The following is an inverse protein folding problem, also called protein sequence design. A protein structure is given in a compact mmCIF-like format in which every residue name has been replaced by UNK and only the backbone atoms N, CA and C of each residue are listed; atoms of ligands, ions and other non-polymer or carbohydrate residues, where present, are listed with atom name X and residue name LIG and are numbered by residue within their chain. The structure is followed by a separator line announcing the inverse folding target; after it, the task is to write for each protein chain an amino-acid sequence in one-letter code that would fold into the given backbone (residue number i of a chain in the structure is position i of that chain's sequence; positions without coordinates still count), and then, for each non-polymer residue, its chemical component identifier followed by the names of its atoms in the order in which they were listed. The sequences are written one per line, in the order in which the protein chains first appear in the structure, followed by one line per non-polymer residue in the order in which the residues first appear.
data_IF_093441274410
#
_entry.id   IF_093441274410
#
_cell.length_a   1.000
_cell.length_b   1.000
_cell.length_c   1.000
_cell.angle_alpha   90.00
_cell.angle_beta   90.00
_cell.angle_gamma   90.00
#
_symmetry.space_group_name_H-M   'P 1'
#
loop_
_entity.id
_entity.type
_entity.pdbx_description
1 polymer ?
#
# COMPACT_ATOMS: atom_id res chain seq x y z
N UNK A 1 28.38 -4.87 -13.55
CA UNK A 1 28.39 -3.96 -11.62
C UNK A 1 27.68 -2.68 -11.91
N UNK A 2 28.86 -2.16 -11.97
CA UNK A 2 29.07 0.06 -12.20
C UNK A 2 27.92 0.01 -13.54
N UNK A 3 27.98 -0.18 -14.31
CA UNK A 3 27.29 -0.40 -15.08
C UNK A 3 25.31 -0.26 -15.63
N UNK A 4 25.33 -1.82 -14.76
CA UNK A 4 24.16 -2.63 -14.67
C UNK A 4 23.36 -2.04 -12.98
N UNK A 5 24.11 -1.14 -12.10
CA UNK A 5 24.10 -0.25 -10.98
C UNK A 5 23.79 0.84 -11.69
N UNK A 6 24.21 1.78 -12.27
CA UNK A 6 23.62 3.06 -12.83
C UNK A 6 21.89 2.77 -13.10
N UNK A 7 22.25 1.82 -14.28
CA UNK A 7 21.17 1.90 -15.26
C UNK A 7 19.80 0.93 -14.00
N UNK A 8 20.39 0.84 -13.56
CA UNK A 8 18.68 0.43 -12.21
C UNK A 8 18.14 1.46 -11.45
N UNK A 9 19.69 1.95 -11.13
CA UNK A 9 19.23 3.56 -9.96
C UNK A 9 18.39 4.11 -10.83
N UNK A 10 19.08 4.80 -11.78
CA UNK A 10 18.39 5.42 -13.15
C UNK A 10 16.67 5.33 -13.27
N UNK A 11 16.59 3.77 -13.51
CA UNK A 11 15.41 3.27 -13.85
C UNK A 11 14.73 3.35 -12.32
N UNK A 12 14.79 3.34 -11.51
CA UNK A 12 13.90 3.36 -9.66
C UNK A 12 13.67 5.00 -9.98
N UNK A 13 14.85 5.49 -10.09
CA UNK A 13 14.38 7.83 -10.13
C UNK A 13 13.17 7.51 -11.01
N UNK A 14 13.38 6.96 -12.13
CA UNK A 14 12.46 7.22 -13.63
C UNK A 14 10.82 6.86 -13.13
N UNK A 15 11.10 5.74 -12.32
CA UNK A 15 9.75 4.94 -12.31
C UNK A 15 9.43 5.54 -11.36
N UNK A 16 9.51 6.26 -10.16
CA UNK A 16 9.79 7.21 -8.74
C UNK A 16 8.91 8.47 -9.56
N UNK A 17 9.15 8.94 -10.20
CA UNK A 17 9.18 10.33 -11.07
C UNK A 17 7.89 10.26 -11.92
N UNK A 18 7.60 8.88 -12.62
CA UNK A 18 6.47 8.86 -13.38
C UNK A 18 5.20 8.24 -12.52
N UNK A 19 5.92 7.72 -11.18
CA UNK A 19 4.90 7.67 -10.60
C UNK A 19 3.92 9.00 -9.45
N UNK A 20 4.92 9.71 -9.19
CA UNK A 20 4.36 11.55 -8.73
C UNK A 20 4.26 11.80 -9.85
N UNK A 21 4.46 12.15 -10.58
CA UNK A 21 3.88 13.24 -12.11
C UNK A 21 2.79 13.04 -12.41
N UNK A 22 2.01 11.59 -12.14
CA UNK A 22 0.71 10.75 -12.28
C UNK A 22 0.35 10.88 -13.74
N UNK A 23 1.38 10.75 -14.36
CA UNK A 23 1.53 10.90 -15.91
C UNK A 23 1.19 9.25 -16.84
N UNK A 24 1.86 8.61 -15.66
CA UNK A 24 1.22 6.83 -16.31
C UNK A 24 0.96 5.86 -15.05
N UNK A 25 -0.12 5.36 -15.12
CA UNK A 25 -0.42 4.12 -14.08
C UNK A 25 0.71 3.11 -13.02
N UNK A 26 0.45 3.69 -11.80
CA UNK A 26 1.75 3.10 -11.08
C UNK A 26 1.70 2.04 -11.40
N UNK A 27 0.76 1.34 -11.58
CA UNK A 27 1.00 -0.34 -12.24
C UNK A 27 1.79 -0.62 -12.94
N UNK A 28 1.80 0.09 -14.12
CA UNK A 28 2.40 -0.08 -15.32
C UNK A 28 3.61 0.44 -15.37
N UNK A 29 3.88 1.32 -14.52
CA UNK A 29 5.60 2.21 -14.18
C UNK A 29 5.90 1.28 -13.31
N UNK A 30 5.87 0.92 -12.48
CA UNK A 30 6.49 -0.67 -11.81
C UNK A 30 6.45 -1.70 -12.45
N UNK A 31 5.32 -2.34 -13.27
CA UNK A 31 5.89 -3.27 -14.24
C UNK A 31 7.46 -3.07 -15.21
N UNK A 32 6.90 -2.11 -15.75
CA UNK A 32 8.31 -1.70 -16.71
C UNK A 32 9.25 -1.72 -15.85
N UNK A 33 9.26 -0.68 -15.08
CA UNK A 33 10.84 -0.99 -13.89
C UNK A 33 11.35 -2.15 -13.39
N UNK A 34 10.66 -2.95 -13.17
CA UNK A 34 10.82 -4.30 -12.85
C UNK A 34 11.26 -5.05 -14.40
N UNK A 35 10.64 -5.12 -15.32
CA UNK A 35 11.17 -5.59 -16.35
C UNK A 35 12.50 -5.38 -17.19
N UNK A 36 12.78 -4.05 -17.21
CA UNK A 36 13.89 -3.06 -17.15
C UNK A 36 15.01 -3.85 -16.36
N UNK A 37 14.79 -3.72 -15.13
CA UNK A 37 15.78 -4.66 -13.89
C UNK A 37 15.96 -5.72 -14.50
N UNK A 38 15.01 -6.57 -14.50
CA UNK A 38 14.83 -8.15 -15.39
C UNK A 38 15.92 -8.19 -16.35
N UNK A 39 15.76 -7.54 -17.53
CA UNK A 39 16.48 -7.30 -18.55
C UNK A 39 17.98 -7.20 -18.59
N UNK A 40 18.15 -6.06 -17.78
CA UNK A 40 19.90 -5.80 -17.08
C UNK A 40 20.20 -6.70 -16.78
N UNK A 41 19.76 -7.50 -15.49
CA UNK A 41 20.35 -8.60 -15.23
C UNK A 41 20.77 -9.72 -15.67
N UNK A 42 20.01 -9.93 -16.20
CA UNK A 42 19.98 -11.49 -17.74
C UNK A 42 21.21 -11.01 -18.59
N UNK A 43 20.99 -10.02 -19.44
CA UNK A 43 21.93 -9.81 -20.75
C UNK A 43 22.93 -8.99 -20.29
N UNK A 44 23.14 -8.21 -19.24
CA UNK A 44 24.33 -7.19 -18.64
C UNK A 44 25.22 -8.20 -17.69
N UNK A 45 24.62 -9.04 -16.49
CA UNK A 45 25.11 -9.79 -15.82
C UNK A 45 25.09 -11.58 -15.83
N UNK A 46 24.23 -11.86 -16.69
CA UNK A 46 24.56 -12.89 -17.23
C UNK A 46 23.93 -13.76 -16.03
N UNK A 47 22.66 -13.32 -14.86
CA UNK A 47 22.23 -14.13 -14.11
C UNK A 47 21.59 -15.16 -14.62
N UNK A 48 21.01 -16.06 -14.30
CA UNK A 48 20.57 -17.45 -14.09
C UNK A 48 19.36 -16.86 -14.04
N UNK A 49 18.11 -16.86 -14.85
CA UNK A 49 16.61 -17.05 -14.54
C UNK A 49 16.34 -17.61 -12.99
N UNK A 50 16.76 -18.46 -12.57
CA UNK A 50 16.10 -18.97 -11.23
C UNK A 50 16.87 -18.87 -9.93
N UNK A 51 17.99 -17.74 -10.14
CA UNK A 51 18.29 -16.97 -9.31
C UNK A 51 17.46 -15.56 -9.29
N UNK A 52 16.79 -14.68 -10.45
CA UNK A 52 16.26 -14.06 -10.39
C UNK A 52 14.70 -13.91 -10.22
N UNK A 53 14.21 -15.53 -10.17
CA UNK A 53 13.05 -15.46 -9.60
C UNK A 53 12.79 -15.81 -7.93
N UNK A 54 14.08 -16.41 -7.36
CA UNK A 54 14.06 -16.68 -6.19
C UNK A 54 14.51 -14.95 -5.58
N UNK A 55 15.27 -14.04 -6.45
CA UNK A 55 15.74 -12.46 -5.92
C UNK A 55 14.48 -12.05 -5.86
N UNK A 56 13.22 -11.99 -6.68
CA UNK A 56 12.27 -11.44 -6.83
C UNK A 56 10.93 -12.01 -5.89
N UNK A 57 11.09 -13.03 -5.41
CA UNK A 57 9.73 -13.93 -5.34
C UNK A 57 9.92 -14.79 -3.45
N UNK A 58 11.32 -14.52 -3.40
CA UNK A 58 12.04 -15.58 -1.95
C UNK A 58 12.29 -16.68 -2.63
N UNK A 59 13.57 -17.13 -2.16
CA UNK A 59 14.04 -18.62 -2.41
C UNK A 59 13.01 -19.45 -1.63
N UNK A 60 12.59 -20.38 -1.68
CA UNK A 60 12.23 -21.59 -0.21
C UNK A 60 13.44 -21.52 0.92
N UNK A 61 14.55 -21.43 0.62
CA UNK A 61 15.65 -21.17 1.96
C UNK A 61 17.12 -20.54 1.87
N UNK A 62 16.96 -19.54 2.66
CA UNK A 62 16.25 -19.13 4.26
C UNK A 62 14.64 -18.62 3.57
N UNK A 63 13.80 -18.73 4.40
CA UNK A 63 12.71 -18.25 4.07
C UNK A 63 12.70 -16.45 4.12
N UNK A 64 12.71 -15.91 2.85
CA UNK A 64 12.15 -14.50 3.29
C UNK A 64 12.51 -13.01 2.35
N UNK A 65 14.31 -13.75 1.54
CA UNK A 65 14.66 -12.89 1.19
C UNK A 65 14.69 -12.31 -0.31
N UNK A 66 13.69 -12.31 -0.58
CA UNK A 66 13.02 -11.64 -1.83
C UNK A 66 12.34 -10.67 -1.64
N UNK A 67 12.58 -9.61 -2.83
CA UNK A 67 11.98 -8.16 -2.65
C UNK A 67 10.54 -8.23 -2.58
N UNK A 68 10.22 -9.11 -3.14
CA UNK A 68 8.16 -9.41 -3.06
C UNK A 68 7.79 -10.62 -1.97
N UNK A 69 7.07 -10.00 -1.19
CA UNK A 69 6.85 -11.03 0.30
C UNK A 69 5.60 -11.73 -0.49
N UNK A 70 5.37 -12.31 -0.98
CA UNK A 70 4.01 -12.90 -1.21
C UNK A 70 3.11 -12.97 -0.18
N UNK A 71 3.79 -13.32 1.26
CA UNK A 71 2.45 -13.12 2.38
C UNK A 71 2.23 -12.25 2.55
N UNK A 72 3.11 -11.05 2.47
CA UNK A 72 2.67 -9.65 2.23
C UNK A 72 1.73 -8.86 2.02
N UNK A 73 2.06 -9.43 0.55
CA UNK A 73 0.89 -9.00 -0.60
C UNK A 73 -0.18 -9.59 -0.35
N UNK A 74 -0.81 -10.93 -0.09
CA UNK A 74 -1.83 -11.69 0.28
C UNK A 74 -2.38 -10.81 1.14
N UNK A 75 -1.94 -10.44 2.52
CA UNK A 75 -2.38 -9.91 3.66
C UNK A 75 -2.71 -8.72 3.18
N UNK A 76 -2.55 -7.91 2.24
CA UNK A 76 -2.94 -6.34 1.92
C UNK A 76 -4.08 -6.35 1.16
N UNK A 77 -3.83 -7.39 0.15
CA UNK A 77 -5.54 -7.94 -0.58
C UNK A 77 -6.18 -8.31 0.33
N UNK A 78 -6.12 -9.51 0.98
CA UNK A 78 -6.89 -9.67 1.86
C UNK A 78 -7.86 -8.82 2.77
N UNK A 79 -6.81 -8.11 3.70
CA UNK A 79 -7.45 -7.06 4.33
C UNK A 79 -7.95 -5.76 3.75
N UNK A 80 -7.79 -5.05 2.18
CA UNK A 80 -8.62 -4.90 1.72
C UNK A 80 -10.06 -5.18 1.43
N UNK A 81 -9.96 -6.32 1.14
CA UNK A 81 -11.42 -6.52 0.31
C UNK A 81 -12.23 -6.69 2.03
N UNK A 82 -11.84 -7.32 3.02
CA UNK A 82 -12.54 -7.54 3.96
C UNK A 82 -13.12 -6.48 4.58
N UNK A 83 -12.08 -4.89 4.29
CA UNK A 83 -12.73 -3.43 4.61
C UNK A 83 -13.57 -2.59 3.71
N UNK A 84 -13.58 -3.38 2.47
CA UNK A 84 -14.53 -2.80 1.16
C UNK A 84 -15.61 -3.27 1.60
N UNK A 85 -15.87 -4.95 1.73
CA UNK A 85 -16.87 -5.22 2.54
C UNK A 85 -17.53 -4.47 3.47
N UNK A 86 -16.92 -4.37 4.54
CA UNK A 86 -17.32 -3.46 5.87
C UNK A 86 -18.09 -1.89 5.32
N UNK A 87 -17.43 -1.58 4.83
CA UNK A 87 -17.46 -0.27 4.41
C UNK A 87 -18.69 -0.24 3.41
N UNK A 88 -18.83 -0.70 2.38
CA UNK A 88 -20.22 -0.89 1.92
C UNK A 88 -21.32 -1.75 2.45
N UNK A 89 -21.19 -2.27 3.60
CA UNK A 89 -22.24 -2.45 4.18
C UNK A 89 -22.90 -1.65 5.48
N UNK A 90 -22.16 -0.32 5.33
CA UNK A 90 -22.61 0.65 6.13
C UNK A 90 -22.17 0.64 7.43
N UNK A 91 -21.19 -0.22 7.79
CA UNK A 91 -20.91 -0.56 9.54
C UNK A 91 -20.01 0.57 10.03
N UNK A 92 -19.07 1.37 9.10
CA UNK A 92 -18.47 2.71 9.37
C UNK A 92 -19.22 3.68 9.64
N UNK A 93 -20.95 3.75 9.01
CA UNK A 93 -21.05 4.95 8.91
C UNK A 93 -22.27 4.88 10.61
N UNK A 94 -23.10 3.73 10.61
CA UNK A 94 -22.99 3.46 11.87
C UNK A 94 -22.61 4.05 12.88
N UNK A 95 -21.03 3.37 13.36
CA UNK A 95 -20.02 3.49 13.88
C UNK A 95 -20.03 5.00 14.13
N UNK A 96 -19.98 6.13 13.22
CA UNK A 96 -19.49 7.40 13.05
C UNK A 96 -21.10 8.42 13.65
N UNK A 97 -22.33 7.85 13.56
CA UNK A 97 -23.41 8.38 14.31
C UNK A 97 -23.62 8.32 16.30
N UNK A 98 -23.03 6.93 15.95
CA UNK A 98 -22.17 7.02 17.79
C UNK A 98 -21.34 7.23 18.39
N UNK A 99 -20.39 8.11 17.32
CA UNK A 99 -19.37 8.56 18.43
C UNK A 99 -19.60 10.08 18.21
N UNK A 100 -20.71 10.77 16.94
CA UNK A 100 -21.08 12.07 17.14
C UNK A 100 -22.25 11.92 18.46
N UNK A 101 -22.75 10.96 19.05
CA UNK A 101 -23.55 11.20 19.96
C UNK A 101 -22.72 10.91 21.28
N UNK A 102 -21.86 10.45 21.19
CA UNK A 102 -20.87 10.07 21.91
C UNK A 102 -20.27 11.23 22.69
N UNK A 103 -19.80 12.19 21.37
CA UNK A 103 -19.28 13.48 21.73
C UNK A 103 -20.17 14.64 22.07
N UNK A 104 -21.12 14.24 22.20
CA UNK A 104 -22.72 15.26 22.65
C UNK A 104 -22.40 16.71 22.19
N UNK A 105 -22.64 16.79 20.71
CA UNK A 105 -21.99 17.82 20.12
C UNK A 105 -21.13 19.19 20.25
N UNK A 106 -20.01 18.46 20.57
CA UNK A 106 -19.15 19.22 20.50
C UNK A 106 -17.89 18.99 19.59
N UNK A 107 -17.11 19.68 19.24
CA UNK A 107 -16.15 20.10 17.86
C UNK A 107 -14.90 19.12 18.28
N UNK A 108 -14.21 19.57 19.39
CA UNK A 108 -13.16 18.84 20.65
C UNK A 108 -13.27 18.24 20.38
N UNK A 109 -14.29 17.63 21.72
CA UNK A 109 -14.19 16.34 22.11
C UNK A 109 -14.87 15.20 21.01
N UNK A 110 -15.25 15.54 19.69
CA UNK A 110 -15.42 14.54 18.59
C UNK A 110 -13.91 14.58 17.98
N UNK A 111 -13.22 15.14 17.65
CA UNK A 111 -12.05 15.06 16.97
C UNK A 111 -11.21 14.12 18.11
N UNK A 112 -11.16 14.74 19.37
CA UNK A 112 -10.65 13.85 20.49
C UNK A 112 -11.11 12.36 19.89
N UNK A 113 -12.38 11.83 20.24
CA UNK A 113 -13.14 10.51 19.95
C UNK A 113 -12.34 10.10 18.07
N UNK A 114 -12.31 10.90 17.34
CA UNK A 114 -12.10 10.49 16.08
C UNK A 114 -10.48 9.90 15.95
N UNK A 115 -9.68 10.67 16.59
CA UNK A 115 -7.98 10.64 16.46
C UNK A 115 -8.13 9.09 17.52
N UNK A 116 -8.47 9.11 18.96
CA UNK A 116 -8.59 7.79 19.30
C UNK A 116 -9.35 6.83 18.38
N UNK A 117 -10.50 6.99 17.81
CA UNK A 117 -10.94 5.90 16.88
C UNK A 117 -10.24 5.88 15.57
N UNK A 118 -9.44 6.29 15.45
CA UNK A 118 -8.13 6.61 14.25
C UNK A 118 -7.13 5.70 14.35
N UNK A 119 -6.62 5.98 15.40
CA UNK A 119 -5.82 4.82 16.28
C UNK A 119 -5.69 3.05 16.11
N UNK A 120 -7.10 3.30 16.87
CA UNK A 120 -7.71 1.94 16.77
C UNK A 120 -7.43 1.21 15.47
N UNK A 121 -8.26 1.67 14.78
CA UNK A 121 -8.93 1.26 13.07
C UNK A 121 -7.60 1.14 12.39
N UNK A 122 -6.26 1.79 12.74
CA UNK A 122 -5.59 2.04 11.82
C UNK A 122 -4.17 0.59 12.61
N UNK A 123 -4.39 0.47 13.43
CA UNK A 123 -4.16 -0.27 14.08
C UNK A 123 -4.50 -2.01 13.84
N UNK A 124 -5.24 -2.03 13.44
CA UNK A 124 -5.78 -3.13 12.92
C UNK A 124 -6.09 -3.24 11.81
N UNK A 125 -6.16 -2.06 10.95
CA UNK A 125 -6.07 -1.89 9.21
C UNK A 125 -5.00 -1.23 8.64
N UNK A 126 -5.11 -1.18 7.50
CA UNK A 126 -3.74 -1.09 6.79
C UNK A 126 -4.07 0.63 6.51
N UNK A 127 -3.09 1.05 6.49
CA UNK A 127 -2.96 2.91 6.39
C UNK A 127 -3.75 3.84 5.56
N UNK A 128 -3.93 2.74 4.32
CA UNK A 128 -4.63 3.18 2.83
C UNK A 128 -5.93 2.97 3.18
N UNK A 129 -6.59 1.86 3.56
CA UNK A 129 -7.62 1.47 4.13
C UNK A 129 -8.21 2.67 5.28
N UNK A 130 -7.80 2.61 6.27
CA UNK A 130 -8.14 3.69 7.51
C UNK A 130 -8.51 5.09 6.76
N UNK A 131 -7.28 5.56 5.51
CA UNK A 131 -7.97 6.68 4.89
C UNK A 131 -9.06 6.72 4.21
N UNK A 132 -9.71 5.98 3.52
CA UNK A 132 -10.68 5.64 2.90
C UNK A 132 -11.95 5.68 4.01
N UNK A 133 -12.00 4.95 5.07
CA UNK A 133 -12.87 5.26 5.81
C UNK A 133 -13.09 6.69 6.72
N UNK A 134 -11.71 7.24 6.63
CA UNK A 134 -11.73 8.64 7.76
C UNK A 134 -12.51 9.90 6.72
N UNK A 135 -11.85 9.37 5.79
CA UNK A 135 -12.83 10.71 4.61
C UNK A 135 -14.22 10.97 5.12
N UNK A 136 -14.86 9.85 4.08
CA UNK A 136 -16.23 10.25 4.56
C UNK A 136 -16.94 10.42 5.88
N UNK A 137 -16.24 9.70 6.95
CA UNK A 137 -16.66 9.77 8.32
C UNK A 137 -16.08 11.47 9.02
N UNK A 138 -15.24 11.61 8.26
CA UNK A 138 -14.96 13.17 8.51
C UNK A 138 -15.68 14.34 7.91
N UNK A 139 -16.54 13.79 6.43
CA UNK A 139 -17.03 14.84 5.56
C UNK A 139 -18.70 14.80 6.21
N UNK A 140 -18.97 13.78 6.91
CA UNK A 140 -19.92 13.32 7.77
C UNK A 140 -20.30 14.31 9.00
N UNK A 141 -19.23 14.09 9.49
CA UNK A 141 -19.18 15.24 10.90
C UNK A 141 -19.17 16.35 10.61
N UNK A 142 -18.42 16.85 9.89
CA UNK A 142 -18.54 18.51 8.94
C UNK A 142 -19.54 18.78 8.69
N UNK A 143 -20.65 18.11 8.19
CA UNK A 143 -21.74 18.90 7.48
C UNK A 143 -23.19 18.49 8.51
#
# INVERSE_FOLDING_TARGET
MLVSVIIILSCFIGVIFFIITEKMNRAIASLLGALITYFVLIFIEGLQFPIIVDLLFGSPSPPGDGFVNLHSLIMIIGTMIIVQIAHEAGSFQFIAGKLIKLSKGKPVNLMIIFCIVTVFISAILNNILTVIIIIPLTITVSR
#
